data_IF_819987322239
#
_entry.id   IF_819987322239
#
_cell.length_a   1.000
_cell.length_b   1.000
_cell.length_c   1.000
_cell.angle_alpha   90.00
_cell.angle_beta   90.00
_cell.angle_gamma   90.00
#
_symmetry.space_group_name_H-M   'P 1'
#
loop_
_entity.id
_entity.type
_entity.pdbx_description
1 polymer ?
#
# COMPACT_ATOMS: atom_id res chain seq x y z
N UNK A 1 12.54 -0.20 -8.80
CA UNK A 1 11.16 0.32 -8.14
C UNK A 1 10.70 -0.31 -6.75
N UNK A 2 10.45 -2.02 -7.15
CA UNK A 2 9.48 -3.21 -6.37
C UNK A 2 10.49 -3.31 -5.50
N UNK A 3 11.63 -3.22 -4.79
CA UNK A 3 12.58 -3.20 -3.51
C UNK A 3 12.06 -2.10 -2.47
N UNK A 4 12.12 -1.28 -3.39
CA UNK A 4 11.80 0.11 -2.42
C UNK A 4 10.38 0.20 -1.80
N UNK A 5 9.00 -0.22 -2.30
CA UNK A 5 7.72 -0.79 -2.05
C UNK A 5 7.83 -1.71 -1.12
N UNK A 6 8.47 -2.75 -0.88
CA UNK A 6 8.78 -3.25 0.02
C UNK A 6 9.23 -3.61 1.75
N UNK A 7 9.56 -1.62 0.89
CA UNK A 7 10.55 -1.55 2.66
C UNK A 7 9.56 -0.54 3.17
N UNK A 8 8.71 0.03 2.69
CA UNK A 8 7.50 1.41 3.06
C UNK A 8 6.13 0.85 3.63
N UNK A 9 6.32 0.66 4.84
CA UNK A 9 4.79 0.56 4.94
C UNK A 9 3.96 1.88 4.35
N UNK A 10 4.23 2.70 4.67
CA UNK A 10 3.09 3.82 3.89
C UNK A 10 2.65 3.78 2.91
N UNK A 11 3.69 3.26 1.47
CA UNK A 11 3.81 3.07 0.21
C UNK A 11 2.84 1.78 -0.18
N UNK A 12 3.10 0.57 0.63
CA UNK A 12 2.24 -0.52 0.88
C UNK A 12 0.99 -0.16 0.91
N UNK A 13 0.73 0.74 2.07
CA UNK A 13 -0.72 1.39 1.94
C UNK A 13 -1.50 1.98 1.24
N UNK A 14 -0.57 3.02 0.72
CA UNK A 14 -0.84 3.68 -0.45
C UNK A 14 -1.32 2.95 -2.22
N UNK A 15 -0.75 1.99 -1.77
CA UNK A 15 -1.19 1.45 -3.40
C UNK A 15 -2.03 0.59 -2.99
N UNK A 16 -2.38 -0.11 -1.81
CA UNK A 16 -3.76 -1.10 -1.56
C UNK A 16 -5.04 -0.02 -1.51
N UNK A 17 -4.81 1.54 -0.73
CA UNK A 17 -6.01 2.71 -1.04
C UNK A 17 -6.31 2.30 -2.66
N UNK A 18 -5.34 2.59 -3.54
CA UNK A 18 -5.65 2.84 -4.91
C UNK A 18 -5.99 1.67 -5.46
N UNK A 19 -5.51 0.77 -5.57
CA UNK A 19 -5.68 -0.45 -6.42
C UNK A 19 -7.52 -0.37 -5.53
N UNK A 20 -7.90 -0.50 -4.54
CA UNK A 20 -8.99 -0.71 -3.90
C UNK A 20 -9.82 0.04 -4.36
N UNK A 21 -9.38 1.32 -4.70
CA UNK A 21 -10.33 3.12 -4.82
C UNK A 21 -10.65 2.51 -6.34
N UNK A 22 -9.64 1.97 -7.40
CA UNK A 22 -10.14 1.93 -8.48
C UNK A 22 -10.82 0.67 -9.49
N UNK A 23 -10.86 -0.83 -8.09
CA UNK A 23 -11.82 -1.47 -7.92
C UNK A 23 -12.95 -1.03 -7.22
N UNK A 24 -13.37 0.07 -6.74
CA UNK A 24 -15.02 0.39 -6.69
C UNK A 24 -15.24 1.16 -7.83
N UNK A 25 -14.19 1.91 -7.91
CA UNK A 25 -14.74 3.02 -9.42
C UNK A 25 -15.15 2.00 -10.73
N UNK A 26 -14.52 1.12 -10.84
CA UNK A 26 -14.86 0.15 -11.77
C UNK A 26 -16.14 -0.45 -11.51
N UNK A 27 -16.43 -1.08 -10.50
CA UNK A 27 -17.78 -1.59 -10.12
C UNK A 27 -18.99 -0.63 -10.06
N UNK A 28 -18.78 0.76 -9.35
CA UNK A 28 -19.33 1.73 -9.69
C UNK A 28 -19.91 2.19 -11.05
N UNK A 29 -18.93 2.27 -11.68
CA UNK A 29 -19.50 2.53 -13.58
C UNK A 29 -20.30 1.36 -13.75
N UNK A 30 -19.66 0.16 -13.24
CA UNK A 30 -20.49 -1.05 -13.85
C UNK A 30 -21.85 -1.09 -13.48
N UNK A 31 -22.34 -0.38 -12.30
CA UNK A 31 -23.89 -0.56 -11.91
C UNK A 31 -24.15 0.51 -12.24
N UNK A 32 -23.65 2.04 -12.79
CA UNK A 32 -24.36 2.91 -13.34
C UNK A 32 -24.64 2.27 -14.64
N UNK A 33 -23.80 1.87 -15.33
CA UNK A 33 -23.89 1.55 -16.75
C UNK A 33 -25.37 0.25 -17.07
N UNK A 34 -25.28 -0.45 -15.84
CA UNK A 34 -26.46 -1.88 -15.90
C UNK A 34 -27.97 -0.81 -15.75
N UNK A 35 -27.93 0.46 -14.54
CA UNK A 35 -28.60 0.95 -14.44
C UNK A 35 -29.45 2.20 -15.39
N UNK A 36 -28.43 2.77 -16.10
CA UNK A 36 -28.88 3.42 -17.63
C UNK A 36 -29.57 2.41 -18.62
N UNK A 37 -28.64 1.01 -18.70
CA UNK A 37 -29.25 0.30 -19.57
C UNK A 37 -30.63 -0.25 -19.41
N UNK A 38 -30.94 -0.35 -17.61
CA UNK A 38 -32.32 -1.16 -17.68
C UNK A 38 -33.63 0.11 -17.72
N UNK A 39 -32.94 1.88 -17.34
CA UNK A 39 -34.48 2.42 -18.15
C UNK A 39 -34.37 2.35 -19.08
N UNK A 40 -33.52 2.24 -19.71
CA UNK A 40 -33.95 2.37 -21.33
C UNK A 40 -34.66 0.78 -22.12
N UNK A 41 -34.24 -0.23 -21.06
CA UNK A 41 -35.58 -1.24 -21.90
C UNK A 41 -36.48 -1.49 -20.89
N UNK A 42 -36.97 -0.65 -19.97
CA UNK A 42 -38.02 -0.33 -19.66
C UNK A 42 -38.69 0.49 -20.53
N UNK A 43 -38.25 1.52 -20.73
CA UNK A 43 -38.94 2.56 -21.74
C UNK A 43 -39.49 1.67 -22.98
N UNK A 44 -38.97 1.00 -23.56
CA UNK A 44 -39.24 0.68 -24.78
C UNK A 44 -40.48 -0.92 -23.95
N UNK A 45 -40.07 -1.60 -23.20
CA UNK A 45 -41.02 -2.41 -22.29
C UNK A 45 -42.63 -1.71 -21.75
N UNK A 46 -42.35 -0.41 -21.66
CA UNK A 46 -43.91 0.24 -21.78
C UNK A 46 -44.36 0.49 -22.54
N UNK A 47 -43.56 0.84 -23.64
CA UNK A 47 -43.93 1.00 -25.44
C UNK A 47 -44.95 -0.81 -25.55
N UNK A 48 -44.24 -1.46 -25.37
CA UNK A 48 -44.99 -2.59 -25.44
C UNK A 48 -46.47 -2.71 -25.19
N UNK A 49 -46.31 -2.73 -23.39
CA UNK A 49 -47.66 -2.39 -22.87
C UNK A 49 -48.32 -1.59 -23.40
N UNK A 50 -48.43 -0.17 -23.50
CA UNK A 50 -49.57 0.51 -24.59
C UNK A 50 -49.70 -0.14 -25.64
N UNK A 51 -48.68 -0.78 -26.19
CA UNK A 51 -49.22 -1.64 -27.44
C UNK A 51 -50.23 -2.34 -27.65
N UNK A 52 -50.46 -3.26 -26.66
CA UNK A 52 -51.04 -4.47 -26.22
C UNK A 52 -52.55 -3.85 -25.91
N UNK A 53 -52.32 -2.47 -24.68
CA UNK A 53 -53.55 -1.81 -24.63
C UNK A 53 -54.08 -1.44 -25.86
N UNK A 54 -53.57 -0.53 -26.80
CA UNK A 54 -54.23 -0.23 -27.72
C UNK A 54 -54.45 -1.19 -28.56
N UNK A 55 -53.72 -2.74 -28.89
CA UNK A 55 -54.44 -3.41 -29.87
C UNK A 55 -55.80 -4.05 -29.07
N UNK A 56 -55.76 -4.47 -27.65
CA UNK A 56 -57.17 -5.03 -27.31
C UNK A 56 -58.22 -3.94 -27.11
N UNK A 57 -57.89 -2.98 -27.02
CA UNK A 57 -58.94 -1.67 -27.21
C UNK A 57 -59.67 -1.57 -28.78
N UNK A 58 -58.32 -2.14 -29.40
CA UNK A 58 -59.28 -2.21 -31.11
C UNK A 58 -60.23 -3.50 -31.18
N UNK A 59 -60.05 -4.19 -30.37
CA UNK A 59 -60.60 -5.46 -30.11
C UNK A 59 -61.80 -5.06 -29.83
N UNK A 60 -61.75 -4.56 -28.30
CA UNK A 60 -62.91 -4.25 -27.63
C UNK A 60 -63.94 -3.54 -28.51
N UNK A 61 -63.71 -2.31 -29.33
CA UNK A 61 -64.56 -1.68 -29.98
C UNK A 61 -64.96 -1.91 -30.99
N UNK A 62 -64.39 -3.06 -31.88
CA UNK A 62 -64.60 -3.65 -32.63
C UNK A 62 -65.71 -4.75 -32.38
N UNK A 63 -65.55 -5.38 -31.81
CA UNK A 63 -66.50 -6.14 -31.14
C UNK A 63 -68.03 -5.30 -30.61
N UNK A 64 -67.85 -4.54 -30.04
CA UNK A 64 -68.88 -3.45 -29.33
C UNK A 64 -69.75 -2.66 -31.08
N UNK A 65 -68.82 -2.51 -31.70
CA UNK A 65 -69.69 -2.05 -33.28
C UNK A 65 -69.88 -3.32 -33.68
N UNK A 66 -69.76 -4.42 -33.89
CA UNK A 66 -69.84 -5.54 -34.56
C UNK A 66 -71.10 -6.08 -34.41
N UNK A 67 -71.72 -5.79 -32.37
CA UNK A 67 -73.09 -6.08 -32.35
C UNK A 67 -74.12 -4.86 -32.23
N UNK A 68 -73.90 -3.76 -32.93
CA UNK A 68 -74.50 -2.38 -33.13
C UNK A 68 -74.76 -1.98 -34.10
N UNK A 69 -73.65 -2.79 -35.61
CA UNK A 69 -73.71 -2.37 -36.29
C UNK A 69 -74.55 -1.85 -37.78
N UNK A 70 -74.58 -0.31 -38.24
CA UNK A 70 -75.16 0.14 -38.84
C UNK A 70 -76.23 -0.99 -39.84
N UNK A 71 -77.95 -0.33 -39.81
CA UNK A 71 -79.00 -1.32 -40.62
C UNK A 71 -79.65 0.07 -42.04
N UNK A 72 -78.74 1.15 -41.74
CA UNK A 72 -79.53 2.20 -42.78
C UNK A 72 -77.95 3.22 -43.00
N UNK A 73 -77.96 3.76 -44.13
CA UNK A 73 -77.22 5.04 -44.60
C UNK A 73 -77.39 5.96 -43.60
N UNK A 74 -78.15 6.64 -42.78
CA UNK A 74 -77.65 7.15 -41.87
C UNK A 74 -76.85 6.74 -40.74
N UNK A 75 -77.05 5.87 -40.38
CA UNK A 75 -76.42 5.13 -39.17
C UNK A 75 -75.05 4.64 -39.48
N UNK A 76 -74.99 4.66 -41.17
CA UNK A 76 -73.36 3.97 -41.34
C UNK A 76 -73.04 5.69 -41.64
N UNK A 77 -73.15 6.21 -41.83
CA UNK A 77 -72.93 7.93 -42.11
C UNK A 77 -71.86 8.35 -40.63
N UNK A 78 -73.05 8.27 -39.42
CA UNK A 78 -72.57 8.47 -38.57
C UNK A 78 -71.73 7.64 -37.63
N UNK A 79 -71.81 5.95 -38.04
CA UNK A 79 -70.41 5.65 -37.41
C UNK A 79 -68.95 5.54 -38.45
N UNK A 80 -69.26 5.94 -39.71
CA UNK A 80 -67.97 6.80 -40.06
C UNK A 80 -67.72 7.68 -39.72
N UNK A 81 -67.96 8.63 -39.20
CA UNK A 81 -67.48 9.49 -38.12
C UNK A 81 -67.45 9.37 -37.03
N UNK A 82 -67.26 8.24 -36.20
CA UNK A 82 -67.65 7.44 -35.15
C UNK A 82 -66.35 7.02 -35.07
N UNK A 83 -66.99 5.89 -35.04
CA UNK A 83 -66.10 4.49 -35.12
C UNK A 83 -65.07 4.07 -36.25
N UNK A 84 -65.14 4.47 -37.58
CA UNK A 84 -64.11 4.34 -38.66
C UNK A 84 -63.06 5.46 -38.29
N UNK A 85 -62.97 6.87 -37.92
CA UNK A 85 -62.29 7.64 -38.12
C UNK A 85 -61.34 7.21 -36.11
N UNK A 86 -61.82 6.60 -35.16
CA UNK A 86 -61.24 6.35 -34.09
C UNK A 86 -60.55 4.98 -34.28
N UNK A 87 -60.87 3.87 -34.91
CA UNK A 87 -60.29 2.87 -35.83
C UNK A 87 -58.81 3.22 -36.00
N UNK A 88 -59.07 4.12 -37.21
CA UNK A 88 -57.56 4.67 -38.43
C UNK A 88 -57.16 5.43 -37.48
N UNK A 89 -57.41 6.09 -36.68
CA UNK A 89 -56.09 7.06 -35.51
C UNK A 89 -55.40 5.88 -34.69
N UNK A 90 -56.34 5.06 -33.83
CA UNK A 90 -55.24 3.72 -33.35
C UNK A 90 -54.59 3.48 -33.69
N UNK A 91 -55.02 2.62 -35.29
CA UNK A 91 -54.27 2.03 -36.06
C UNK A 91 -52.96 2.91 -36.44
N UNK A 92 -53.44 3.97 -36.64
CA UNK A 92 -51.78 4.74 -37.05
C UNK A 92 -51.14 4.59 -35.53
N UNK A 93 -51.41 5.01 -34.62
CA UNK A 93 -50.41 4.92 -33.06
C UNK A 93 -50.23 3.73 -33.08
N UNK A 94 -50.83 2.36 -33.15
CA UNK A 94 -49.82 1.15 -33.26
C UNK A 94 -48.65 1.46 -34.39
N UNK A 95 -48.68 1.39 -35.18
CA UNK A 95 -47.78 1.27 -36.72
C UNK A 95 -46.63 1.98 -35.92
N UNK A 96 -47.11 3.77 -35.54
CA UNK A 96 -46.06 4.82 -35.37
C UNK A 96 -45.44 4.30 -34.21
N UNK A 97 -45.81 3.09 -33.55
CA UNK A 97 -45.25 2.66 -32.33
C UNK A 97 -44.47 0.79 -32.13
N UNK A 98 -44.88 0.13 -33.64
CA UNK A 98 -44.08 -0.81 -34.52
C UNK A 98 -43.01 0.00 -35.10
N UNK A 99 -43.35 0.73 -35.40
CA UNK A 99 -41.69 1.84 -36.28
C UNK A 99 -41.16 1.94 -35.11
N UNK A 100 -41.00 2.66 -34.10
CA UNK A 100 -40.51 2.85 -33.23
C UNK A 100 -39.59 1.89 -32.54
N UNK A 101 -40.28 0.52 -32.23
CA UNK A 101 -40.38 -0.41 -32.18
C UNK A 101 -38.44 -1.25 -32.49
N UNK A 102 -39.22 -1.35 -33.97
CA UNK A 102 -37.85 -1.02 -34.84
C UNK A 102 -36.50 -0.42 -35.04
N UNK A 103 -37.05 0.92 -34.85
CA UNK A 103 -35.75 2.05 -34.68
C UNK A 103 -35.17 1.34 -33.22
N UNK A 104 -35.68 0.61 -31.87
CA UNK A 104 -34.85 0.38 -31.08
C UNK A 104 -34.24 -0.61 -31.22
N UNK A 105 -34.17 -1.32 -32.39
CA UNK A 105 -33.49 -2.41 -32.66
C UNK A 105 -31.37 -2.30 -32.03
N UNK A 106 -31.49 -1.17 -32.61
CA UNK A 106 -30.26 -0.68 -32.45
C UNK A 106 -29.91 -0.32 -30.38
N UNK A 107 -30.56 0.50 -29.95
CA UNK A 107 -30.25 0.24 -28.48
C UNK A 107 -30.35 -1.18 -27.80
N UNK A 108 -31.43 -2.05 -28.20
CA UNK A 108 -31.43 -3.62 -27.80
C UNK A 108 -30.37 -4.48 -28.27
N UNK A 109 -29.28 -4.05 -29.37
CA UNK A 109 -27.95 -4.55 -29.33
C UNK A 109 -27.01 -3.63 -28.87
N UNK A 110 -26.89 -2.43 -28.47
CA UNK A 110 -25.72 -1.80 -27.64
C UNK A 110 -26.03 -2.31 -26.43
N UNK A 111 -27.17 -2.44 -25.91
CA UNK A 111 -27.44 -3.28 -24.45
C UNK A 111 -26.75 -4.92 -24.38
N UNK A 112 -26.81 -5.27 -25.69
CA UNK A 112 -26.41 -6.93 -26.00
C UNK A 112 -24.61 -6.84 -25.59
N UNK A 113 -23.87 -6.08 -26.19
CA UNK A 113 -23.10 -5.68 -26.42
C UNK A 113 -22.12 -5.02 -25.24
N UNK A 114 -22.65 -4.25 -24.64
CA UNK A 114 -22.24 -3.37 -23.62
C UNK A 114 -21.65 -4.21 -22.75
N UNK A 115 -20.12 -3.75 -22.29
CA UNK A 115 -19.26 -4.48 -20.88
C UNK A 115 -20.14 -4.85 -20.06
N UNK A 116 -20.33 -6.08 -19.19
CA UNK A 116 -21.21 -5.93 -18.31
C UNK A 116 -22.71 -5.82 -18.70
N UNK A 117 -22.99 -6.41 -19.51
CA UNK A 117 -24.49 -6.64 -19.79
C UNK A 117 -25.03 -8.00 -19.96
N UNK A 118 -26.12 -8.04 -19.02
CA UNK A 118 -27.03 -9.26 -18.30
C UNK A 118 -28.21 -10.29 -19.41
N UNK A 119 -28.60 -9.31 -20.41
CA UNK A 119 -29.01 -9.82 -21.59
C UNK A 119 -28.26 -10.84 -22.16
N UNK A 120 -28.17 -11.78 -22.12
CA UNK A 120 -27.18 -12.84 -22.83
C UNK A 120 -27.84 -12.39 -23.80
N UNK A 121 -26.33 -12.10 -25.50
CA UNK A 121 -26.49 -12.15 -26.66
C UNK A 121 -27.88 -12.51 -27.28
N UNK A 122 -28.06 -14.36 -26.37
CA UNK A 122 -29.39 -14.71 -27.15
C UNK A 122 -30.24 -14.60 -26.78
N UNK A 123 -30.47 -13.46 -25.40
CA UNK A 123 -31.56 -13.18 -24.77
C UNK A 123 -32.18 -11.92 -25.99
N UNK A 124 -31.13 -11.21 -25.77
CA UNK A 124 -31.60 -9.90 -27.06
C UNK A 124 -31.85 -10.28 -28.80
N UNK A 125 -30.96 -11.56 -28.99
CA UNK A 125 -31.53 -11.92 -30.23
C UNK A 125 -32.96 -13.00 -30.42
N UNK A 126 -33.09 -13.30 -29.68
CA UNK A 126 -34.65 -13.87 -29.21
C UNK A 126 -36.05 -12.45 -28.66
N UNK A 127 -35.66 -11.60 -28.29
CA UNK A 127 -36.14 -10.44 -28.04
C UNK A 127 -36.15 -9.80 -29.53
N UNK A 128 -34.89 -9.95 -30.51
CA UNK A 128 -35.93 -8.92 -31.38
C UNK A 128 -35.96 -9.90 -32.70
N UNK A 129 -36.18 -11.09 -32.53
CA UNK A 129 -37.01 -12.06 -33.25
C UNK A 129 -38.39 -12.28 -32.37
N UNK A 130 -38.70 -11.48 -31.61
CA UNK A 130 -40.31 -11.85 -31.18
C UNK A 130 -40.66 -10.14 -31.68
N UNK A 131 -39.56 -9.07 -31.73
CA UNK A 131 -40.39 -7.69 -32.30
C UNK A 131 -39.94 -8.43 -34.03
N UNK A 132 -39.65 -8.99 -34.68
CA UNK A 132 -39.62 -9.05 -36.00
C UNK A 132 -41.06 -9.99 -36.19
N UNK A 133 -41.25 -10.96 -35.65
CA UNK A 133 -42.85 -11.68 -35.62
C UNK A 133 -43.89 -10.68 -35.17
N UNK A 134 -43.97 -10.17 -34.56
CA UNK A 134 -45.17 -9.19 -34.27
C UNK A 134 -45.17 -8.25 -34.99
N UNK A 135 -43.92 -7.75 -35.52
CA UNK A 135 -44.54 -6.73 -36.67
C UNK A 135 -44.60 -7.27 -38.21
N UNK A 136 -44.13 -8.43 -38.47
CA UNK A 136 -44.43 -9.17 -39.67
C UNK A 136 -46.16 -9.51 -39.71
N UNK A 137 -46.73 -9.96 -37.89
CA UNK A 137 -48.00 -10.02 -37.71
C UNK A 137 -48.66 -9.07 -38.03
N UNK A 138 -48.46 -7.79 -37.62
CA UNK A 138 -49.28 -6.11 -37.73
C UNK A 138 -49.06 -5.91 -39.31
N UNK A 139 -48.02 -6.12 -39.88
CA UNK A 139 -48.30 -6.05 -41.43
C UNK A 139 -49.25 -7.13 -42.22
N UNK A 140 -49.31 -8.27 -41.67
CA UNK A 140 -50.16 -9.13 -42.38
C UNK A 140 -51.50 -8.78 -41.85
N UNK A 141 -51.61 -8.10 -40.86
CA UNK A 141 -53.36 -7.95 -40.24
C UNK A 141 -53.73 -6.43 -40.93
N UNK A 142 -53.11 -5.30 -40.94
CA UNK A 142 -52.72 -4.03 -41.76
C UNK A 142 -53.65 -4.89 -42.99
N UNK A 143 -52.81 -5.28 -44.04
CA UNK A 143 -52.82 -5.81 -45.03
C UNK A 143 -54.52 -5.81 -45.24
N UNK A 144 -54.54 -7.37 -44.09
CA UNK A 144 -55.97 -7.94 -44.09
C UNK A 144 -57.44 -7.24 -43.96
N UNK A 145 -56.62 -6.16 -43.12
CA UNK A 145 -57.60 -5.43 -42.53
C UNK A 145 -58.46 -4.02 -43.50
N UNK A 146 -57.28 -3.59 -44.27
CA UNK A 146 -57.23 -2.81 -45.91
C UNK A 146 -58.19 -3.83 -46.65
N UNK A 147 -58.01 -5.05 -46.99
CA UNK A 147 -58.41 -5.90 -47.92
C UNK A 147 -59.95 -6.03 -47.69
N UNK A 148 -60.09 -5.90 -46.21
CA UNK A 148 -61.57 -6.11 -45.79
C UNK A 148 -62.51 -4.64 -46.07
N UNK A 149 -61.79 -3.66 -45.83
CA UNK A 149 -62.37 -2.29 -45.63
C UNK A 149 -62.87 -1.76 -47.35
N UNK A 150 -61.87 -2.56 -48.24
CA UNK A 150 -62.05 -2.53 -49.83
C UNK A 150 -61.43 -0.97 -50.00
N UNK A 151 -61.62 -1.08 -51.51
CA UNK A 151 -60.65 0.21 -52.26
C UNK A 151 -61.80 1.53 -52.18
N UNK A 152 -62.48 1.36 -51.71
CA UNK A 152 -63.56 2.79 -51.52
C UNK A 152 -63.52 3.64 -50.01
N UNK A 153 -62.35 4.50 -49.69
CA UNK A 153 -61.89 5.42 -49.06
C UNK A 153 -62.99 6.58 -48.36
N UNK A 154 -64.09 6.38 -49.24
CA UNK A 154 -65.11 7.38 -49.01
C UNK A 154 -66.48 6.38 -48.20
N UNK A 155 -66.10 5.11 -48.93
CA UNK A 155 -67.14 4.03 -47.93
C UNK A 155 -66.88 2.90 -47.95
N UNK A 156 -65.90 2.73 -46.99
CA UNK A 156 -65.44 1.55 -46.12
C UNK A 156 -66.25 0.45 -45.94
N UNK A 157 -65.94 -1.03 -46.07
CA UNK A 157 -67.03 -1.85 -45.42
C UNK A 157 -66.43 -2.26 -43.68
N UNK A 158 -67.49 -1.20 -43.22
CA UNK A 158 -67.38 -1.44 -41.79
C UNK A 158 -67.55 -2.81 -40.89
N UNK A 159 -68.73 -3.15 -41.33
CA UNK A 159 -68.87 -4.41 -40.49
C UNK A 159 -67.72 -5.72 -40.89
N UNK A 160 -67.22 -5.50 -41.99
CA UNK A 160 -65.91 -6.44 -42.46
C UNK A 160 -64.73 -6.40 -41.87
N UNK A 161 -64.66 -5.12 -41.54
CA UNK A 161 -63.29 -4.87 -41.11
C UNK A 161 -63.43 -4.65 -39.79
N UNK A 162 -64.56 -4.83 -38.81
CA UNK A 162 -64.57 -5.03 -37.81
C UNK A 162 -64.89 -6.47 -37.45
N UNK A 163 -65.55 -7.31 -38.27
CA UNK A 163 -65.45 -9.11 -37.91
C UNK A 163 -63.95 -9.01 -38.08
N UNK A 164 -63.09 -8.88 -38.80
CA UNK A 164 -61.31 -9.32 -39.14
C UNK A 164 -60.80 -8.96 -37.82
N UNK A 165 -60.82 -7.54 -37.60
CA UNK A 165 -60.74 -7.38 -36.20
C UNK A 165 -60.65 -8.08 -35.17
N UNK A 166 -61.90 -8.71 -34.55
CA UNK A 166 -62.12 -9.40 -33.76
C UNK A 166 -62.16 -10.93 -34.23
N UNK A 167 -61.89 -11.40 -34.78
CA UNK A 167 -60.81 -12.69 -35.54
C UNK A 167 -59.64 -12.52 -35.25
N UNK A 168 -58.95 -11.48 -35.72
CA UNK A 168 -57.35 -11.73 -35.94
C UNK A 168 -56.71 -10.80 -34.84
N UNK A 169 -57.01 -10.22 -34.09
CA UNK A 169 -56.62 -9.61 -32.83
C UNK A 169 -56.18 -10.07 -31.79
N UNK A 170 -56.58 -11.66 -31.42
CA UNK A 170 -55.77 -12.57 -30.44
C UNK A 170 -54.58 -13.03 -30.82
N UNK A 171 -54.63 -13.15 -32.15
CA UNK A 171 -53.07 -13.43 -32.63
C UNK A 171 -51.79 -12.56 -32.94
N UNK A 172 -52.52 -11.09 -32.72
CA UNK A 172 -51.76 -9.97 -32.42
C UNK A 172 -51.55 -9.94 -31.07
N UNK A 173 -52.24 -9.84 -30.18
CA UNK A 173 -52.08 -9.78 -28.88
C UNK A 173 -51.00 -10.69 -28.05
N UNK A 174 -51.34 -12.19 -28.66
CA UNK A 174 -50.51 -13.52 -27.98
C UNK A 174 -49.13 -13.02 -28.58
N UNK A 175 -48.92 -12.64 -29.94
CA UNK A 175 -47.45 -12.56 -29.82
C UNK A 175 -46.97 -11.06 -29.53
N UNK A 176 -47.73 -9.65 -29.10
CA UNK A 176 -47.18 -8.76 -28.16
C UNK A 176 -47.22 -9.25 -26.33
N UNK A 177 -48.02 -10.16 -26.56
CA UNK A 177 -47.57 -10.47 -25.34
C UNK A 177 -46.45 -11.33 -24.55
N UNK A 178 -46.20 -12.40 -26.11
CA UNK A 178 -44.57 -12.98 -25.56
C UNK A 178 -43.54 -12.01 -26.02
N UNK A 179 -43.33 -10.94 -26.52
CA UNK A 179 -42.74 -9.72 -26.75
C UNK A 179 -42.50 -9.07 -25.30
N UNK A 180 -43.95 -8.78 -24.33
CA UNK A 180 -44.29 -8.47 -23.44
C UNK A 180 -42.82 -8.86 -22.25
N UNK A 181 -43.00 -10.32 -22.17
CA UNK A 181 -42.78 -11.28 -21.61
C UNK A 181 -41.14 -11.58 -21.46
N UNK A 182 -40.79 -11.37 -22.62
CA UNK A 182 -39.34 -11.42 -22.92
C UNK A 182 -38.79 -10.52 -22.14
N UNK A 183 -39.18 -9.16 -22.63
CA UNK A 183 -38.81 -7.77 -21.88
C UNK A 183 -39.00 -7.63 -20.91
N UNK A 184 -39.65 -8.10 -19.68
CA UNK A 184 -40.11 -8.39 -18.27
C UNK A 184 -38.82 -9.31 -17.85
N UNK A 185 -38.85 -10.50 -18.51
CA UNK A 185 -37.54 -11.26 -18.00
C UNK A 185 -36.40 -10.51 -18.48
N UNK A 186 -35.91 -9.84 -19.44
CA UNK A 186 -34.27 -9.47 -19.19
C UNK A 186 -34.35 -8.43 -18.27
N UNK A 187 -35.20 -7.29 -18.40
CA UNK A 187 -35.80 -6.53 -17.06
C UNK A 187 -35.41 -7.11 -15.68
N UNK A 188 -35.97 -8.05 -15.05
CA UNK A 188 -35.53 -9.26 -13.85
C UNK A 188 -34.65 -9.50 -13.40
N UNK A 189 -33.80 -10.15 -14.73
CA UNK A 189 -32.16 -10.45 -15.02
C UNK A 189 -31.57 -9.16 -14.45
N UNK A 190 -31.71 -8.33 -15.23
CA UNK A 190 -31.03 -6.68 -15.64
C UNK A 190 -30.85 -6.55 -13.46
N UNK A 191 -32.72 -6.22 -13.28
CA UNK A 191 -32.74 -5.57 -11.59
C UNK A 191 -31.56 -6.76 -10.68
N UNK A 192 -32.03 -8.02 -10.53
CA UNK A 192 -31.13 -8.80 -10.01
C UNK A 192 -29.91 -8.76 -9.42
N UNK A 193 -29.00 -8.32 -11.29
CA UNK A 193 -27.72 -8.35 -11.13
C UNK A 193 -27.48 -6.94 -10.66
N UNK A 194 -27.64 -5.65 -10.80
CA UNK A 194 -27.37 -4.32 -10.10
C UNK A 194 -27.57 -4.64 -8.98
N UNK A 195 -28.23 -5.65 -8.46
CA UNK A 195 -28.72 -6.23 -6.94
C UNK A 195 -27.36 -6.85 -6.63
N UNK A 196 -27.09 -7.58 -7.22
CA UNK A 196 -26.30 -8.30 -6.80
C UNK A 196 -24.52 -7.79 -6.97
N UNK A 197 -24.42 -7.06 -7.95
CA UNK A 197 -23.24 -6.06 -7.74
C UNK A 197 -23.28 -5.37 -6.71
N UNK A 198 -24.39 -4.42 -6.08
CA UNK A 198 -23.85 -3.90 -5.42
C UNK A 198 -23.80 -4.50 -3.98
N UNK A 199 -24.11 -5.77 -3.46
CA UNK A 199 -23.54 -6.96 -2.63
C UNK A 199 -22.11 -6.59 -2.51
N UNK A 200 -21.93 -7.51 -3.67
CA UNK A 200 -20.23 -7.83 -3.96
C UNK A 200 -19.49 -6.28 -3.40
N UNK A 201 -19.83 -5.06 -3.84
CA UNK A 201 -19.60 -3.86 -3.47
C UNK A 201 -19.42 -3.65 -2.20
N UNK A 202 -20.50 -4.30 -1.61
CA UNK A 202 -20.96 -3.82 0.13
C UNK A 202 -19.49 -4.76 0.40
N UNK A 203 -19.29 -6.08 -0.02
CA UNK A 203 -18.64 -7.19 0.88
C UNK A 203 -17.35 -6.84 0.89
N UNK A 204 -16.71 -6.42 -1.08
CA UNK A 204 -15.74 -6.11 -0.88
C UNK A 204 -14.76 -4.56 -0.14
N UNK A 205 -15.84 -3.86 0.12
CA UNK A 205 -15.52 -2.80 1.35
C UNK A 205 -15.16 -3.16 2.41
N UNK A 206 -15.94 -4.09 2.75
CA UNK A 206 -16.27 -4.68 4.04
C UNK A 206 -14.74 -5.21 4.81
N UNK A 207 -14.59 -7.06 3.60
CA UNK A 207 -13.08 -6.98 3.57
C UNK A 207 -12.22 -6.41 3.63
N UNK A 208 -12.14 -5.75 2.60
CA UNK A 208 -10.96 -4.92 2.95
C UNK A 208 -10.43 -3.94 4.12
N UNK A 209 -11.72 -3.68 5.01
CA UNK A 209 -11.67 -2.58 5.95
C UNK A 209 -10.57 -3.40 6.96
N UNK A 210 -11.41 -5.10 6.66
CA UNK A 210 -10.63 -6.14 8.09
C UNK A 210 -9.50 -6.45 7.91
N UNK A 211 -8.76 -6.41 6.82
CA UNK A 211 -8.02 -6.64 5.53
C UNK A 211 -6.68 -5.77 6.17
N UNK A 212 -6.88 -4.64 6.22
CA UNK A 212 -6.63 -3.62 6.90
C UNK A 212 -6.15 -3.68 7.97
N UNK A 213 -7.16 -3.71 9.06
CA UNK A 213 -7.23 -3.42 10.62
C UNK A 213 -6.33 -4.98 11.01
N UNK A 214 -6.44 -5.51 10.49
CA UNK A 214 -5.52 -6.77 10.74
C UNK A 214 -4.07 -6.81 9.86
N UNK A 215 -3.97 -6.30 8.62
CA UNK A 215 -2.52 -5.86 8.28
C UNK A 215 -1.70 -4.70 9.46
N UNK A 216 -2.44 -3.57 10.11
CA UNK A 216 -1.93 -2.23 10.70
C UNK A 216 -1.77 -3.16 11.79
N UNK A 217 -2.55 -4.01 12.49
CA UNK A 217 -2.38 -4.59 14.06
C UNK A 217 -1.26 -5.47 13.66
N UNK A 218 -1.03 -6.21 12.54
CA UNK A 218 0.56 -7.06 12.79
C UNK A 218 1.71 -6.63 12.46
N UNK A 219 1.77 -5.94 11.85
CA UNK A 219 3.36 -4.63 10.80
C UNK A 219 2.84 -3.67 11.73
N UNK A 220 2.21 -3.22 12.15
CA UNK A 220 2.25 -1.51 13.40
C UNK A 220 2.16 -1.91 14.81
N UNK A 221 0.39 -2.29 15.06
CA UNK A 221 0.76 -2.07 16.21
C UNK A 221 1.44 -2.69 17.19
N UNK A 222 1.16 -4.70 16.77
CA UNK A 222 2.10 -5.18 18.19
C UNK A 222 3.38 -4.98 17.91
N UNK A 223 4.16 -4.61 16.95
CA UNK A 223 5.59 -4.65 17.35
C UNK A 223 5.83 -3.03 17.90
N UNK A 224 4.87 -2.05 17.95
CA UNK A 224 5.51 -0.73 18.79
C UNK A 224 5.01 -0.91 20.01
N UNK A 225 3.72 -2.12 20.24
CA UNK A 225 3.54 -2.32 21.76
C UNK A 225 4.68 -2.78 22.23
N UNK A 226 5.51 -4.15 21.18
CA UNK A 226 6.38 -4.66 22.04
C UNK A 226 7.88 -3.85 22.41
N UNK A 227 8.02 -2.81 21.21
CA UNK A 227 9.12 -2.36 21.80
C UNK A 227 8.45 -1.21 22.92
N UNK A 228 7.47 -0.67 22.63
CA UNK A 228 6.70 0.09 24.33
C UNK A 228 7.63 -0.84 25.27
N UNK A 229 6.83 -1.58 25.34
CA UNK A 229 7.54 -2.28 26.94
C UNK A 229 8.81 -3.02 26.88
N UNK A 230 10.02 -3.04 25.81
CA UNK A 230 11.00 -3.03 26.12
C UNK A 230 12.25 -1.77 26.37
N UNK A 231 11.41 -0.08 26.02
CA UNK A 231 11.64 0.76 26.70
C UNK A 231 11.45 0.80 27.74
N UNK A 232 10.09 0.42 28.45
CA UNK A 232 10.34 0.42 29.82
C UNK A 232 11.12 -0.66 30.59
N UNK A 233 11.20 -1.55 29.84
CA UNK A 233 12.21 -2.43 31.00
C UNK A 233 13.55 -2.00 30.97
N UNK A 234 13.74 -1.16 29.98
CA UNK A 234 15.29 -0.34 29.76
C UNK A 234 15.23 0.28 30.87
N UNK A 235 14.07 1.35 31.13
CA UNK A 235 13.75 2.84 31.75
C UNK A 235 14.14 2.17 32.96
N UNK A 236 13.63 0.86 33.34
CA UNK A 236 13.38 0.39 34.40
C UNK A 236 15.12 -0.41 35.40
N UNK A 237 16.11 -0.72 34.30
CA UNK A 237 17.33 -0.53 34.81
C UNK A 237 17.50 -1.88 34.23
N UNK A 238 17.23 -2.88 33.20
CA UNK A 238 17.08 -3.78 32.82
C UNK A 238 18.16 -3.67 30.87
N UNK A 239 19.22 -3.06 31.60
CA UNK A 239 20.27 -2.49 29.64
C UNK A 239 20.08 -3.76 29.42
N UNK A 240 20.56 -3.28 28.08
CA UNK A 240 20.86 -4.46 27.03
C UNK A 240 19.95 -5.77 26.74
N UNK A 241 18.52 -5.54 27.05
CA UNK A 241 17.27 -6.45 26.43
C UNK A 241 17.55 -5.90 25.09
N UNK A 242 17.22 -6.96 24.57
CA UNK A 242 17.07 -7.09 22.82
C UNK A 242 15.61 -7.39 22.68
N UNK A 243 14.68 -6.80 21.84
CA UNK A 243 14.05 -7.17 20.86
C UNK A 243 14.41 -7.91 19.60
N UNK A 244 13.96 -9.12 19.53
CA UNK A 244 14.10 -10.12 18.12
C UNK A 244 13.37 -9.51 17.01
N UNK A 245 14.16 -8.66 15.94
CA UNK A 245 13.61 -8.33 14.84
C UNK A 245 13.67 -9.21 13.80
N UNK A 246 12.67 -8.94 12.75
CA UNK A 246 11.97 -9.63 11.78
C UNK A 246 11.81 -8.67 10.50
N UNK A 247 11.65 -7.69 11.15
CA UNK A 247 11.14 -6.35 10.07
C UNK A 247 11.65 -6.15 9.06
N UNK A 248 11.53 -5.61 8.34
CA UNK A 248 12.85 -4.59 7.21
C UNK A 248 12.05 -3.39 7.00
N UNK A 249 11.51 -3.16 7.71
CA UNK A 249 10.75 -1.98 7.33
C UNK A 249 10.74 -0.43 8.25
N UNK A 250 10.30 0.42 8.54
CA UNK A 250 10.13 1.62 9.03
C UNK A 250 10.39 1.51 10.87
N UNK A 251 9.41 0.34 11.05
CA UNK A 251 9.17 -0.29 12.60
C UNK A 251 10.35 -1.25 12.97
N UNK A 252 10.92 -1.79 12.15
CA UNK A 252 11.94 -2.42 12.08
C UNK A 252 13.49 -1.61 12.59
N UNK A 253 13.28 -0.81 11.76
CA UNK A 253 14.58 0.39 11.67
C UNK A 253 14.37 0.76 13.49
N UNK A 254 13.56 0.69 13.65
CA UNK A 254 13.24 1.23 15.48
C UNK A 254 13.32 0.59 16.11
N UNK A 255 13.09 -0.91 15.69
CA UNK A 255 13.70 -1.81 16.60
C UNK A 255 15.19 -2.15 17.11
N UNK A 256 15.89 -2.06 15.57
CA UNK A 256 17.22 -2.11 15.73
C UNK A 256 17.98 -0.91 16.03
N UNK A 257 17.62 0.34 15.72
CA UNK A 257 17.98 1.57 16.58
C UNK A 257 17.98 1.49 18.41
N UNK A 258 16.84 0.81 18.47
CA UNK A 258 16.17 0.46 20.22
C UNK A 258 17.58 -0.90 20.75
N UNK A 259 17.75 -1.89 20.25
CA UNK A 259 18.64 -2.53 20.40
C UNK A 259 19.72 -1.90 20.27
N UNK A 260 20.67 -1.61 19.26
CA UNK A 260 21.51 -1.09 19.47
C UNK A 260 22.03 0.26 20.81
N UNK A 261 20.47 0.85 21.02
CA UNK A 261 21.04 1.79 22.09
C UNK A 261 21.17 0.71 23.30
N UNK A 262 20.17 -0.04 23.48
CA UNK A 262 20.03 -1.09 24.67
C UNK A 262 21.67 -1.97 24.47
N UNK A 263 21.81 -2.66 23.72
CA UNK A 263 23.51 -3.02 24.02
C UNK A 263 24.58 -1.83 24.75
N UNK A 264 24.54 -0.44 24.12
CA UNK A 264 25.67 0.47 24.39
C UNK A 264 25.52 0.81 26.02
N UNK A 265 24.24 0.91 26.01
CA UNK A 265 23.85 1.29 27.82
C UNK A 265 24.52 0.21 28.75
N UNK A 266 24.53 -0.94 28.14
CA UNK A 266 24.81 -1.99 29.09
C UNK A 266 26.23 -2.04 29.08
N UNK A 267 26.91 -2.12 27.89
CA UNK A 267 28.25 -1.87 27.66
C UNK A 267 28.81 -0.93 28.49
N UNK A 268 28.47 0.87 28.48
CA UNK A 268 29.03 1.17 29.68
C UNK A 268 28.70 0.89 31.19
N UNK A 269 27.10 0.83 30.94
CA UNK A 269 27.36 -0.04 32.59
C UNK A 269 27.92 -0.80 33.25
N UNK A 270 28.52 -1.91 32.09
CA UNK A 270 29.82 -3.04 33.01
C UNK A 270 30.65 -2.54 32.76
N UNK A 271 31.17 -1.85 32.16
CA UNK A 271 32.39 -1.02 32.16
C UNK A 271 32.75 -0.33 33.75
N UNK A 272 31.68 0.26 34.03
CA UNK A 272 31.64 1.40 35.20
C UNK A 272 31.85 0.74 36.51
N UNK A 273 30.81 -0.64 36.28
CA UNK A 273 30.45 -1.46 37.37
C UNK A 273 32.59 -2.16 37.89
N UNK A 274 32.81 -2.62 36.79
CA UNK A 274 34.06 -3.34 36.98
C UNK A 274 34.89 -2.74 37.53
N UNK A 275 34.84 -0.99 36.86
CA UNK A 275 36.24 -0.14 37.04
C UNK A 275 36.15 0.23 38.19
N UNK A 276 35.10 0.26 38.93
CA UNK A 276 34.97 0.70 40.45
C UNK A 276 35.93 -0.32 41.02
N UNK A 277 35.47 -2.02 40.81
CA UNK A 277 36.19 -2.84 41.43
C UNK A 277 37.78 -3.33 41.21
N UNK A 278 38.31 -2.52 40.43
CA UNK A 278 39.63 -2.44 39.51
C UNK A 278 40.41 -1.96 40.62
N UNK A 279 41.62 -2.70 40.88
CA UNK A 279 42.77 -2.32 42.02
C UNK A 279 44.17 -1.93 41.58
N UNK A 280 44.57 -2.06 39.70
CA UNK A 280 45.68 -2.18 39.39
C UNK A 280 45.30 -0.88 38.56
N UNK A 281 46.46 -0.37 37.66
CA UNK A 281 46.19 0.37 36.16
C UNK A 281 46.21 -1.15 34.79
N UNK A 282 46.94 -2.26 35.53
CA UNK A 282 46.77 -2.94 34.46
C UNK A 282 45.53 -3.90 34.16
N UNK A 283 44.66 -4.25 35.45
CA UNK A 283 43.61 -4.37 35.30
C UNK A 283 42.31 -3.50 34.66
N UNK A 284 42.70 -2.10 34.94
CA UNK A 284 41.80 -1.25 34.58
C UNK A 284 41.78 -1.64 32.95
N UNK A 285 43.53 -1.82 32.04
CA UNK A 285 43.35 -2.07 30.65
C UNK A 285 42.76 -2.96 30.26
N UNK A 286 42.63 -4.44 31.60
CA UNK A 286 42.42 -5.59 30.94
C UNK A 286 40.77 -5.56 30.69
N UNK A 287 40.58 -4.69 31.69
CA UNK A 287 38.55 -4.54 31.71
C UNK A 287 38.40 -3.96 30.50
N UNK A 288 38.98 -2.55 30.23
CA UNK A 288 38.45 -1.65 29.27
C UNK A 288 38.87 -2.66 27.74
N UNK A 289 39.89 -3.40 27.51
CA UNK A 289 40.32 -4.21 26.51
C UNK A 289 39.00 -5.57 25.84
N UNK A 290 38.67 -6.36 27.15
CA UNK A 290 37.71 -7.14 27.55
C UNK A 290 36.35 -6.85 26.97
N UNK A 291 36.58 -5.59 27.39
CA UNK A 291 34.39 -5.07 27.29
C UNK A 291 34.36 -4.42 26.20
N UNK A 292 35.60 -3.74 25.77
CA UNK A 292 35.73 -3.04 23.96
C UNK A 292 35.99 -3.61 22.98
N UNK A 293 36.57 -4.76 23.24
CA UNK A 293 37.15 -5.55 21.61
C UNK A 293 35.62 -5.65 21.14
N UNK A 294 35.06 -6.66 21.88
CA UNK A 294 34.07 -7.07 21.00
C UNK A 294 33.00 -6.12 20.52
N UNK A 295 33.13 -4.45 20.59
CA UNK A 295 32.29 -4.01 20.41
C UNK A 295 32.96 -2.94 19.04
N UNK A 296 34.33 -2.73 19.29
CA UNK A 296 35.21 -1.73 18.73
C UNK A 296 36.04 -2.66 17.79
N UNK A 297 36.56 -3.96 17.92
CA UNK A 297 37.77 -4.68 17.43
C UNK A 297 39.07 -4.42 17.51
N UNK A 298 39.11 -3.35 18.88
CA UNK A 298 40.37 -3.29 19.60
C UNK A 298 41.08 -4.37 19.66
N UNK A 299 42.67 -4.51 19.32
CA UNK A 299 43.26 -5.58 19.43
C UNK A 299 44.73 -5.18 20.55
N UNK A 300 44.55 -3.91 20.88
CA UNK A 300 45.84 -3.49 21.65
C UNK A 300 45.06 -2.44 22.57
N UNK A 301 45.07 -2.45 24.09
CA UNK A 301 45.02 -0.72 24.62
C UNK A 301 46.26 -0.95 25.43
N UNK A 302 46.67 0.26 25.52
CA UNK A 302 48.11 0.35 25.96
C UNK A 302 47.62 1.90 26.74
N UNK A 303 48.70 1.63 27.72
CA UNK A 303 48.86 3.28 28.69
C UNK A 303 50.56 3.46 28.39
N UNK A 304 51.27 5.03 28.41
CA UNK A 304 51.84 5.37 27.97
C UNK A 304 52.02 6.44 28.87
N UNK A 305 53.42 6.67 29.67
CA UNK A 305 53.59 7.96 30.48
C UNK A 305 54.89 8.24 29.69
N UNK A 306 55.29 9.95 30.15
CA UNK A 306 56.32 10.08 29.80
C UNK A 306 57.02 10.56 30.77
N UNK A 307 58.18 10.47 30.91
CA UNK A 307 59.39 10.23 32.23
C UNK A 307 59.62 12.04 32.46
N UNK A 308 59.32 12.31 33.75
CA UNK A 308 59.83 13.81 34.03
C UNK A 308 61.18 14.52 33.23
N UNK A 309 60.68 15.73 32.68
CA UNK A 309 61.82 16.23 32.62
C UNK A 309 62.60 15.10 31.05
N UNK A 310 62.11 14.65 30.50
CA UNK A 310 62.60 13.38 29.90
C UNK A 310 62.02 13.25 28.43
N UNK A 311 62.51 13.40 27.30
CA UNK A 311 61.78 12.88 26.22
C UNK A 311 61.49 11.40 25.57
N UNK A 312 61.49 10.96 27.05
CA UNK A 312 61.16 9.29 26.73
C UNK A 312 59.94 8.89 27.70
N UNK A 313 59.02 8.27 26.77
CA UNK A 313 57.82 7.41 26.71
C UNK A 313 58.37 6.02 27.23
N UNK A 314 57.36 5.77 28.03
CA UNK A 314 57.12 4.26 28.55
C UNK A 314 55.94 3.73 28.59
N UNK A 315 55.94 2.78 28.40
CA UNK A 315 54.50 1.91 28.93
C UNK A 315 54.43 1.67 29.81
N UNK A 316 53.78 1.44 30.62
CA UNK A 316 53.44 1.72 31.85
C UNK A 316 52.28 0.32 32.14
N UNK A 317 51.24 0.05 31.20
CA UNK A 317 50.20 -1.47 30.98
C UNK A 317 50.07 -1.30 29.89
N UNK A 318 49.95 -2.63 29.76
CA UNK A 318 49.35 -2.97 28.29
C UNK A 318 48.50 -4.29 27.99
N UNK A 319 47.43 -4.54 27.43
CA UNK A 319 46.46 -5.24 27.37
C UNK A 319 45.97 -5.67 25.95
N UNK A 320 45.96 -6.99 25.59
CA UNK A 320 46.12 -8.08 26.52
C UNK A 320 48.01 -7.96 26.67
N UNK A 321 48.51 -8.29 27.90
CA UNK A 321 49.67 -8.37 28.35
C UNK A 321 50.45 -9.58 27.33
N UNK A 322 50.18 -10.34 27.52
CA UNK A 322 50.34 -11.68 26.62
C UNK A 322 51.30 -11.51 25.64
N UNK A 323 49.98 -11.07 24.28
CA UNK A 323 50.92 -10.95 23.22
C UNK A 323 51.39 -9.43 22.64
N UNK A 324 51.45 -8.63 23.59
CA UNK A 324 52.60 -7.59 23.47
C UNK A 324 54.21 -7.31 24.31
N UNK A 325 54.35 -8.57 25.02
CA UNK A 325 55.31 -8.25 25.99
C UNK A 325 56.66 -7.45 25.61
N UNK A 326 56.97 -7.43 24.51
CA UNK A 326 58.20 -6.57 23.82
C UNK A 326 57.77 -5.13 24.22
N UNK A 327 56.78 -4.79 24.16
CA UNK A 327 56.41 -3.10 24.44
C UNK A 327 56.79 -3.13 26.29
N UNK A 328 56.88 -3.56 27.14
CA UNK A 328 56.41 -3.03 28.69
C UNK A 328 58.43 -3.18 28.49
N UNK A 329 58.85 -3.69 28.23
CA UNK A 329 60.64 -3.21 28.70
C UNK A 329 61.04 -2.18 27.41
N UNK A 330 60.51 -1.47 26.56
CA UNK A 330 60.88 -1.00 25.30
C UNK A 330 60.52 0.58 25.66
N UNK A 331 62.07 1.35 25.77
CA UNK A 331 61.54 3.15 25.96
C UNK A 331 61.44 3.59 24.75
N UNK A 332 60.69 4.22 24.19
CA UNK A 332 60.69 5.18 23.51
C UNK A 332 61.50 6.52 23.55
N UNK A 333 62.59 7.34 22.23
CA UNK A 333 62.67 7.96 22.41
C UNK A 333 61.95 9.48 21.59
N UNK A 334 61.91 10.47 21.63
CA UNK A 334 61.25 11.41 20.68
C UNK A 334 62.32 11.69 19.99
N UNK A 335 62.82 12.03 18.46
CA UNK A 335 63.97 12.14 17.96
C UNK A 335 63.63 13.68 17.95
N UNK A 336 62.66 14.11 17.21
CA UNK A 336 62.63 15.43 16.64
C UNK A 336 61.47 16.48 17.69
N UNK A 337 62.33 17.79 17.73
CA UNK A 337 61.71 18.63 18.46
C UNK A 337 60.03 19.24 17.95
N UNK A 338 59.77 18.58 16.62
CA UNK A 338 58.36 18.72 16.32
C UNK A 338 56.97 18.14 16.71
N UNK A 339 58.12 16.46 16.83
CA UNK A 339 57.44 15.42 17.57
C UNK A 339 56.59 15.70 18.74
N UNK A 340 58.09 16.14 19.68
CA UNK A 340 57.57 16.33 20.97
C UNK A 340 56.52 17.37 21.68
N UNK A 341 56.47 19.01 20.33
CA UNK A 341 55.35 19.75 20.31
C UNK A 341 53.68 19.26 20.17
N UNK A 342 53.83 18.31 18.92
CA UNK A 342 52.76 17.19 18.67
C UNK A 342 52.15 16.71 19.74
N UNK A 343 52.67 15.95 20.53
CA UNK A 343 52.47 15.40 22.08
C UNK A 343 52.15 16.65 23.08
N UNK A 344 52.71 17.40 23.32
CA UNK A 344 52.35 18.51 24.19
C UNK A 344 51.05 19.40 23.72
N UNK A 345 50.60 19.44 22.80
CA UNK A 345 49.35 20.06 22.22
C UNK A 345 48.24 19.42 22.85
N UNK A 346 48.47 17.87 22.20
CA UNK A 346 47.65 17.04 22.86
C UNK A 346 46.86 16.23 23.76
N UNK A 347 48.34 16.98 24.65
CA UNK A 347 47.93 16.83 26.43
C UNK A 347 47.17 18.14 26.56
N UNK A 348 47.54 18.83 26.40
CA UNK A 348 47.72 20.18 26.91
C UNK A 348 45.51 20.72 26.95
N UNK A 349 45.45 20.15 25.49
CA UNK A 349 44.32 20.81 24.91
C UNK A 349 43.06 19.82 25.31
N UNK A 350 43.87 18.48 25.98
CA UNK A 350 43.09 17.31 26.30
C UNK A 350 42.21 16.79 25.01
N UNK A 351 42.74 16.68 23.34
CA UNK A 351 42.04 16.46 22.50
C UNK A 351 42.41 14.87 21.99
N UNK A 352 41.43 14.42 21.93
CA UNK A 352 41.72 13.05 21.42
C UNK A 352 42.15 12.69 19.75
N UNK A 353 42.79 11.56 19.38
CA UNK A 353 42.80 11.74 17.50
C UNK A 353 42.22 10.35 17.89
N UNK A 354 41.83 10.51 16.79
CA UNK A 354 40.98 8.84 15.88
C UNK A 354 41.76 8.98 14.64
N UNK A 355 42.20 7.62 15.00
CA UNK A 355 43.28 7.70 13.33
C UNK A 355 42.32 6.13 12.62
N UNK A 356 41.77 6.79 11.26
CA UNK A 356 41.50 5.45 10.30
C UNK A 356 42.50 4.68 9.86
N UNK A 357 43.35 4.97 9.55
CA UNK A 357 44.96 4.73 9.05
C UNK A 357 46.10 5.48 9.87
N UNK A 358 47.29 5.08 11.03
CA UNK A 358 47.64 5.14 11.31
C UNK A 358 49.06 5.82 10.51
N UNK A 359 49.31 4.94 9.19
CA UNK A 359 50.43 5.18 8.68
C UNK A 359 50.16 6.58 7.72
N UNK A 360 48.75 7.01 7.08
CA UNK A 360 48.48 7.74 6.63
C UNK A 360 48.87 9.39 7.32
N UNK A 361 47.88 9.16 8.64
CA UNK A 361 48.25 10.15 9.78
C UNK A 361 49.58 10.52 10.13
N UNK A 362 50.27 9.40 9.87
CA UNK A 362 51.92 10.08 10.05
C UNK A 362 52.84 10.40 8.89
N UNK A 363 52.17 10.11 7.92
CA UNK A 363 52.69 10.94 6.52
C UNK A 363 52.23 11.96 6.39
N UNK A 364 50.92 12.26 6.97
CA UNK A 364 50.71 14.03 6.93
C UNK A 364 50.34 14.99 7.41
N UNK A 365 49.84 14.30 8.83
CA UNK A 365 50.18 15.89 10.29
C UNK A 365 51.30 15.19 11.35
N UNK A 366 52.36 14.71 10.72
CA UNK A 366 53.74 14.78 11.64
C UNK A 366 53.97 13.48 12.46
N UNK A 367 55.13 13.34 12.92
CA UNK A 367 55.72 11.91 13.73
C UNK A 367 54.96 12.11 14.79
N UNK A 368 54.24 10.95 15.39
CA UNK A 368 54.05 10.43 16.76
C UNK A 368 54.74 9.32 17.33
N UNK A 369 55.72 9.95 18.20
CA UNK A 369 57.05 9.04 18.49
C UNK A 369 56.72 7.33 18.98
N UNK A 370 55.34 7.65 19.56
CA UNK A 370 54.52 7.07 20.74
C UNK A 370 54.01 5.96 19.35
N UNK A 371 53.23 6.30 18.72
CA UNK A 371 52.91 5.33 17.31
C UNK A 371 53.55 4.88 15.90
N UNK A 372 54.41 5.83 16.26
CA UNK A 372 55.83 5.75 15.03
C UNK A 372 56.37 3.78 15.38
N UNK A 373 56.88 4.15 16.71
CA UNK A 373 57.17 2.67 17.21
C UNK A 373 56.66 1.40 17.67
N UNK A 374 54.91 1.80 17.74
CA UNK A 374 53.91 1.12 17.64
C UNK A 374 53.61 0.47 16.68
N UNK A 375 53.78 0.71 15.20
CA UNK A 375 53.53 0.25 13.88
C UNK A 375 55.01 -0.28 13.20
N UNK A 376 56.04 0.18 13.94
CA UNK A 376 57.49 -0.64 13.34
C UNK A 376 57.60 -2.04 14.23
N UNK A 377 56.69 -2.10 14.81
CA UNK A 377 56.70 -3.33 15.97
C UNK A 377 55.87 -4.53 15.16
N UNK A 378 54.67 -3.86 15.47
CA UNK A 378 53.13 -4.42 15.43
C UNK A 378 52.34 -3.53 14.01
N UNK A 379 52.00 -4.65 12.98
CA UNK A 379 50.84 -4.19 11.87
C UNK A 379 49.91 -3.56 12.34
N UNK A 380 49.69 -2.71 13.61
CA UNK A 380 48.44 -2.28 14.10
C UNK A 380 48.25 -0.95 12.42
N UNK A 381 46.77 -1.24 12.28
CA UNK A 381 46.46 0.15 11.33
C UNK A 381 45.73 1.15 11.78
N UNK A 382 44.91 1.28 12.40
CA UNK A 382 44.04 2.24 13.30
C UNK A 382 44.06 2.49 14.60
N UNK A 383 44.14 3.51 15.31
CA UNK A 383 44.16 4.40 16.63
C UNK A 383 43.44 4.93 17.15
N UNK A 384 42.71 5.04 18.62
CA UNK A 384 42.52 6.09 19.09
C UNK A 384 43.78 6.56 19.93
N UNK A 385 44.34 8.06 19.89
CA UNK A 385 44.84 8.14 21.61
C UNK A 385 44.04 9.39 22.13
N UNK A 386 44.27 8.86 23.42
CA UNK A 386 43.37 9.94 24.47
C UNK A 386 44.65 10.06 25.28
N UNK A 387 45.12 11.44 25.85
CA UNK A 387 45.47 12.17 27.01
C UNK A 387 44.59 12.09 28.03
N UNK A 388 45.41 11.64 29.09
CA UNK A 388 44.62 11.64 30.51
C UNK A 388 44.99 12.47 31.24
N UNK A 389 44.56 12.99 31.97
CA UNK A 389 44.94 13.96 32.67
C UNK A 389 45.35 13.74 34.02
N UNK A 390 47.00 13.50 34.19
CA UNK A 390 47.66 13.29 35.63
C UNK A 390 48.50 14.01 35.95
N UNK A 391 48.12 14.33 37.64
CA UNK A 391 48.73 15.54 38.23
C UNK A 391 50.32 15.98 37.81
N UNK A 392 50.78 14.52 37.56
CA UNK A 392 52.39 14.99 37.61
C UNK A 392 53.03 14.47 36.51
N UNK A 393 52.09 13.57 35.24
CA UNK A 393 52.93 13.10 34.12
C UNK A 393 52.16 13.51 33.19
N UNK A 394 52.97 13.44 31.54
CA UNK A 394 51.89 13.31 30.65
C UNK A 394 51.72 12.05 30.40
N UNK A 395 50.18 11.48 29.86
CA UNK A 395 49.60 10.13 30.28
C UNK A 395 48.98 10.05 29.13
N UNK A 396 49.21 9.03 28.18
CA UNK A 396 48.43 8.78 26.96
C UNK A 396 47.50 7.11 27.13
N UNK A 397 46.56 7.01 27.11
CA UNK A 397 45.78 5.67 26.50
C UNK A 397 45.34 5.26 25.05
N UNK A 398 46.69 4.95 24.37
CA UNK A 398 45.87 4.19 23.34
C UNK A 398 45.28 3.17 23.20
N UNK A 399 44.16 2.94 22.34
CA UNK A 399 43.43 1.80 21.65
C UNK A 399 43.74 1.49 19.99
N UNK A 400 44.54 0.80 19.83
CA UNK A 400 44.42 0.29 18.41
C UNK A 400 44.31 -1.03 18.34
N UNK A 401 43.92 -1.36 16.81
CA UNK A 401 43.50 -2.37 15.87
C UNK A 401 44.24 -2.59 14.31
N UNK A 402 44.50 -3.87 14.24
CA UNK A 402 45.21 -4.39 12.81
C UNK A 402 44.16 -4.07 11.71
N UNK A 403 43.23 -3.25 11.68
CA UNK A 403 42.44 -3.60 10.46
C UNK A 403 42.09 -1.56 10.86
N UNK A 404 42.31 -1.55 9.09
CA UNK A 404 41.71 0.08 9.10
C UNK A 404 39.85 0.39 9.31
N UNK A 405 40.44 1.63 9.71
CA UNK A 405 38.40 2.21 10.15
C UNK A 405 38.00 1.25 10.94
N UNK A 406 38.47 0.42 11.44
CA UNK A 406 38.01 -0.14 12.73
C UNK A 406 37.53 0.49 13.93
N UNK A 407 38.21 1.53 14.25
CA UNK A 407 38.11 2.66 15.08
C UNK A 407 37.72 3.23 14.58
N UNK A 408 36.26 3.42 14.70
CA UNK A 408 36.00 4.63 14.18
C UNK A 408 34.99 6.46 15.34
N UNK A 409 34.75 7.49 14.73
CA UNK A 409 34.15 7.96 15.89
C UNK A 409 33.39 8.24 16.90
N UNK A 410 32.74 7.26 16.33
CA UNK A 410 31.14 6.28 17.10
C UNK A 410 31.89 6.09 18.69
N UNK A 411 33.46 5.31 18.15
CA UNK A 411 34.12 4.63 19.40
C UNK A 411 34.96 5.55 20.00
N UNK A 412 35.68 6.68 19.84
CA UNK A 412 35.48 7.89 20.34
C UNK A 412 34.68 8.27 21.20
N UNK A 413 33.67 8.64 20.52
CA UNK A 413 32.43 9.30 21.52
C UNK A 413 32.17 8.49 22.72
N UNK A 414 32.36 7.25 22.73
CA UNK A 414 31.68 6.20 23.55
C UNK A 414 33.04 6.36 25.00
N UNK A 415 34.62 6.19 24.42
CA UNK A 415 35.34 6.43 25.39
C UNK A 415 35.66 7.73 25.59
N UNK A 416 34.90 9.05 25.10
CA UNK A 416 35.54 10.00 25.58
C UNK A 416 34.59 10.20 26.73
N UNK A 417 32.88 9.58 26.96
CA UNK A 417 32.32 9.57 28.14
C UNK A 417 32.56 8.60 29.27
N UNK A 418 33.68 7.68 28.92
CA UNK A 418 34.35 7.12 29.88
C UNK A 418 35.45 7.83 30.53
N UNK A 419 36.45 8.70 29.57
CA UNK A 419 37.49 9.09 30.33
C UNK A 419 37.66 9.38 31.44
N UNK A 420 36.32 10.37 31.84
CA UNK A 420 36.90 10.93 33.59
C UNK A 420 36.33 9.95 34.79
N UNK A 421 35.80 8.89 34.43
CA UNK A 421 36.37 7.29 35.54
C UNK A 421 36.81 6.77 35.28
N UNK A 422 37.55 6.87 34.05
CA UNK A 422 39.02 5.86 33.94
C UNK A 422 40.29 7.15 34.28
N UNK A 423 39.88 8.31 33.93
CA UNK A 423 41.04 9.25 35.11
C UNK A 423 40.96 9.32 36.63
N UNK A 424 39.77 9.26 37.05
CA UNK A 424 39.16 9.45 38.42
C UNK A 424 40.06 8.40 39.01
N UNK A 425 39.50 6.19 38.49
CA UNK A 425 40.07 5.93 38.98
C UNK A 425 41.64 5.52 38.73
N UNK A 426 42.29 5.76 38.05
CA UNK A 426 43.93 5.48 37.58
C UNK A 426 44.27 7.06 38.93
N UNK A 427 43.75 8.22 38.92
CA UNK A 427 44.26 8.89 40.01
C UNK A 427 43.87 8.14 41.39
N UNK A 428 43.01 7.68 41.47
CA UNK A 428 43.13 7.24 42.94
C UNK A 428 43.77 6.23 43.32
N UNK A 429 44.37 5.06 42.21
CA UNK A 429 45.04 4.07 42.37
C UNK A 429 46.67 5.06 42.32
N UNK A 430 47.38 5.26 41.79
CA UNK A 430 48.26 6.23 42.05
C UNK A 430 48.40 6.90 43.23
N UNK A 431 47.32 7.57 44.18
CA UNK A 431 47.67 7.84 45.44
C UNK A 431 47.46 6.88 46.33
N UNK A 432 47.00 5.71 46.13
CA UNK A 432 46.85 4.83 47.01
C UNK A 432 48.31 3.89 46.86
N UNK A 433 49.14 3.73 46.02
CA UNK A 433 50.35 2.85 45.97
C UNK A 433 51.58 4.11 46.19
#
# INVERSE_FOLDING_TARGET
MFKKINKSIFLQFMLAIVVMGAISVAISISIQNIGAQSVRLLTEKNRVVRLIDAVTEIGRSSEIYQSNAARDYESYYRDLEVYYKVIISQLALIDNSFKALEDSRSTILAVANAPFSIASKEDSLRLLEHIQDSNKKWQAFQKGLNEKFGDNTEEPRLEWGAEFIVENVGNLNSALAQMGSQFSTISEKQLTLAQRSAQVELYSIVTFIIAIAVFFYFRISNPINKTKKAFLRVSNGDFGHQIESSYNNEVGQLVDSFNEMSSRSQTVLSILGQLQTAQSAQQILQLLHENITDYTGCDLVAMITREQGKNIYSYQSIAPAKDFKNLISKKIVAESQASIKATDIIHEKSIPINMSNIRDYLETEGDLPILSNLVKLYPLKSAIVFPVQSVEQQTFLILSSYHESKLNQQHMELLLQLMPFIEYKFASIEQAG
#
